data_IF_444230999415
#
_entry.id   IF_444230999415
#
_cell.length_a   1.000
_cell.length_b   1.000
_cell.length_c   1.000
_cell.angle_alpha   90.00
_cell.angle_beta   90.00
_cell.angle_gamma   90.00
#
_symmetry.space_group_name_H-M   'P 1'
#
loop_
_entity.id
_entity.type
_entity.pdbx_description
1 polymer ?
#
# COMPACT_ATOMS: atom_id res chain seq x y z
N UNK A 1 11.07 1.85 15.38
CA UNK A 1 10.61 1.64 16.87
C UNK A 1 9.34 1.28 16.65
N UNK A 2 9.32 -0.34 17.46
CA UNK A 2 7.88 -0.72 17.26
C UNK A 2 6.66 -0.39 18.36
N UNK A 3 5.74 0.13 17.97
CA UNK A 3 4.72 0.40 19.07
C UNK A 3 4.23 -0.44 19.78
N UNK A 4 4.14 -0.54 20.71
CA UNK A 4 3.29 -1.41 22.01
C UNK A 4 1.82 -1.00 22.03
N UNK A 5 0.92 -1.71 23.06
CA UNK A 5 0.03 -1.13 23.28
C UNK A 5 0.00 0.04 24.00
N UNK A 6 0.47 -0.07 24.75
CA UNK A 6 0.75 0.84 26.56
C UNK A 6 1.58 2.13 25.72
N UNK A 7 2.37 1.91 24.53
CA UNK A 7 3.10 3.12 23.83
C UNK A 7 1.91 3.68 23.13
N UNK A 8 0.94 3.02 22.69
CA UNK A 8 -0.18 3.69 22.03
C UNK A 8 -1.19 4.51 22.85
N UNK A 9 -1.48 3.70 23.90
CA UNK A 9 -2.28 4.53 24.77
C UNK A 9 -1.78 6.00 25.24
N UNK A 10 -0.51 6.01 25.15
CA UNK A 10 0.37 7.20 26.10
C UNK A 10 0.63 8.21 24.70
N UNK A 11 -0.03 7.84 23.33
CA UNK A 11 0.58 8.95 22.30
C UNK A 11 0.52 10.33 22.53
N UNK A 12 1.67 11.42 22.66
CA UNK A 12 1.28 12.82 22.46
C UNK A 12 0.08 12.79 21.10
N UNK A 13 -0.82 14.01 21.26
CA UNK A 13 -1.41 14.58 20.54
C UNK A 13 -0.65 14.97 18.91
N UNK A 14 0.89 14.90 19.22
CA UNK A 14 2.03 15.86 17.74
C UNK A 14 1.95 14.04 16.75
N UNK A 15 2.05 13.02 18.13
CA UNK A 15 2.37 11.76 17.54
C UNK A 15 0.96 11.03 16.96
N UNK A 16 0.14 11.06 17.54
CA UNK A 16 -1.11 10.35 17.07
C UNK A 16 -2.06 11.71 15.64
N UNK A 17 -1.35 12.48 15.31
CA UNK A 17 -1.26 13.33 14.21
C UNK A 17 -0.28 12.96 13.10
N UNK A 18 0.79 12.91 13.74
CA UNK A 18 2.11 12.38 13.30
C UNK A 18 1.83 10.74 11.99
N UNK A 19 1.07 9.91 12.94
CA UNK A 19 0.77 8.00 12.68
C UNK A 19 -0.29 8.66 11.58
N UNK A 20 -1.38 9.32 11.98
CA UNK A 20 -2.82 9.62 11.27
C UNK A 20 -1.96 10.15 9.59
N UNK A 21 -1.25 11.06 9.53
CA UNK A 21 -0.67 11.76 8.61
C UNK A 21 -0.37 10.44 7.72
N UNK A 22 0.87 9.71 8.73
CA UNK A 22 1.40 9.02 7.73
C UNK A 22 0.45 8.21 6.76
N UNK A 23 -0.32 7.38 7.73
CA UNK A 23 -0.98 6.05 7.31
C UNK A 23 -2.28 6.53 6.05
N UNK A 24 -2.88 7.99 6.29
CA UNK A 24 -3.39 8.61 5.18
C UNK A 24 -2.46 8.67 3.94
N UNK A 25 -1.33 9.05 3.83
CA UNK A 25 -0.22 9.15 2.84
C UNK A 25 -0.18 8.03 2.45
N UNK A 26 0.35 6.75 3.09
CA UNK A 26 0.17 5.44 2.62
C UNK A 26 -0.78 4.82 2.00
N UNK A 27 -2.03 5.49 2.51
CA UNK A 27 -3.53 5.12 1.75
C UNK A 27 -3.43 5.41 0.23
N UNK A 28 -3.16 6.40 0.09
CA UNK A 28 -3.63 7.67 -0.96
C UNK A 28 -2.83 7.17 -2.22
N UNK A 29 -0.77 6.95 -1.63
CA UNK A 29 -0.16 6.86 -2.86
C UNK A 29 -0.62 4.95 -2.93
N UNK A 30 -1.16 4.23 -2.26
CA UNK A 30 -1.71 2.84 -2.89
C UNK A 30 -2.97 3.30 -3.80
N UNK A 31 -3.82 3.70 -3.32
CA UNK A 31 -4.92 4.20 -4.29
C UNK A 31 -4.54 4.38 -5.31
N UNK A 32 -3.60 5.40 -5.71
CA UNK A 32 -3.13 6.55 -6.61
C UNK A 32 -2.62 5.39 -7.76
N UNK A 33 -1.57 4.47 -7.28
CA UNK A 33 -0.52 3.71 -8.18
C UNK A 33 -2.01 2.49 -8.72
N UNK A 34 -2.81 1.71 -7.79
CA UNK A 34 -3.63 1.04 -7.91
C UNK A 34 -4.53 1.45 -9.16
N UNK A 35 -5.56 2.57 -9.07
CA UNK A 35 -6.37 2.74 -9.58
C UNK A 35 -5.81 3.23 -10.82
N UNK A 36 -4.25 4.43 -10.95
CA UNK A 36 -4.04 5.07 -12.18
C UNK A 36 -2.82 4.59 -12.82
N UNK A 37 -1.74 4.48 -12.40
CA UNK A 37 -0.36 4.16 -12.43
C UNK A 37 -0.48 2.87 -13.33
N UNK A 38 -1.13 1.71 -12.54
CA UNK A 38 -0.89 0.44 -13.81
C UNK A 38 -1.00 0.54 -14.28
N UNK A 39 -2.88 0.68 -14.43
CA UNK A 39 -3.49 0.92 -15.75
C UNK A 39 -2.85 1.68 -16.64
N UNK A 40 -2.14 2.40 -15.87
CA UNK A 40 -1.47 3.94 -17.22
C UNK A 40 -0.44 2.79 -18.06
N UNK A 41 0.50 1.86 -17.39
CA UNK A 41 1.79 1.38 -17.92
C UNK A 41 1.42 0.22 -18.18
N UNK A 42 0.43 -0.27 -18.15
CA UNK A 42 0.10 -1.58 -18.72
C UNK A 42 -0.28 -0.86 -20.07
N UNK A 43 -1.40 0.46 -20.33
CA UNK A 43 -1.58 0.63 -21.49
C UNK A 43 -0.88 1.28 -22.80
N UNK A 44 0.41 1.17 -22.45
CA UNK A 44 1.54 1.39 -23.24
C UNK A 44 2.44 -0.06 -23.69
N UNK A 45 1.17 -1.06 -23.57
CA UNK A 45 1.64 -2.42 -24.26
C UNK A 45 0.51 -3.49 -24.23
N UNK A 46 -0.70 -3.13 -23.84
CA UNK A 46 -1.87 -3.92 -24.39
C UNK A 46 -2.77 -2.19 -24.24
N UNK A 47 -3.92 -3.08 -25.03
CA UNK A 47 -4.55 -2.02 -25.58
C UNK A 47 -5.93 -2.52 -24.60
N UNK A 48 -7.15 -1.64 -24.40
CA UNK A 48 -8.14 -1.83 -23.65
C UNK A 48 -8.39 -2.26 -22.17
N UNK A 49 -6.86 -1.87 -21.20
CA UNK A 49 -6.68 -2.46 -20.23
C UNK A 49 -7.83 -1.59 -18.99
N UNK A 50 -9.13 -0.59 -19.87
CA UNK A 50 -9.92 -0.17 -18.73
C UNK A 50 -11.00 -1.23 -18.70
N UNK A 51 -10.83 -2.11 -18.92
CA UNK A 51 -12.01 -3.40 -19.25
C UNK A 51 -11.59 -4.67 -18.21
N UNK A 52 -9.86 -4.66 -17.96
CA UNK A 52 -9.50 -5.47 -17.25
C UNK A 52 -10.04 -5.72 -15.76
N UNK A 53 -10.35 -6.58 -15.10
CA UNK A 53 -10.45 -6.77 -13.60
C UNK A 53 -8.90 -6.28 -12.95
N UNK A 54 -8.52 -5.55 -12.09
CA UNK A 54 -7.76 -5.32 -10.99
C UNK A 54 -6.32 -6.10 -10.91
N UNK A 55 -7.12 -7.50 -10.15
CA UNK A 55 -6.07 -8.65 -10.66
C UNK A 55 -5.28 -9.13 -12.01
N UNK A 56 -6.02 -8.70 -13.07
CA UNK A 56 -5.73 -9.42 -14.19
C UNK A 56 -4.83 -8.03 -14.85
N UNK A 57 -4.87 -7.21 -14.31
CA UNK A 57 -3.96 -6.04 -14.76
C UNK A 57 -2.71 -5.85 -14.09
N UNK A 58 -2.43 -6.28 -12.70
CA UNK A 58 -1.56 -6.83 -12.03
C UNK A 58 -0.68 -7.89 -12.56
N UNK A 59 -1.30 -8.62 -12.61
CA UNK A 59 -0.51 -10.24 -13.42
C UNK A 59 0.17 -10.01 -14.27
N UNK A 60 -0.52 -9.08 -15.35
CA UNK A 60 -0.06 -8.49 -16.81
C UNK A 60 1.03 -7.52 -16.83
N UNK A 61 1.17 -6.67 -15.69
CA UNK A 61 2.22 -5.99 -15.34
C UNK A 61 3.69 -6.90 -15.12
N UNK A 62 2.72 -7.74 -14.26
CA UNK A 62 4.42 -8.86 -13.55
C UNK A 62 5.27 -8.95 -14.96
N UNK A 63 4.65 -9.20 -15.68
CA UNK A 63 5.34 -9.88 -16.85
C UNK A 63 6.72 -8.80 -17.84
N UNK A 64 6.17 -7.45 -17.20
CA UNK A 64 6.98 -6.03 -17.84
C UNK A 64 7.86 -5.40 -16.91
N UNK A 65 7.45 -5.75 -15.52
CA UNK A 65 8.00 -5.27 -14.56
C UNK A 65 9.21 -6.17 -14.01
N UNK A 66 9.01 -7.61 -14.05
CA UNK A 66 9.74 -8.60 -13.78
C UNK A 66 9.65 -9.07 -12.69
N UNK A 67 8.95 -8.96 -11.89
CA UNK A 67 8.38 -8.91 -10.22
C UNK A 67 7.22 -9.48 -10.48
N UNK A 68 7.36 -10.18 -9.20
CA UNK A 68 5.83 -10.47 -8.44
C UNK A 68 5.00 -9.36 -7.62
N UNK A 69 4.29 -8.58 -8.12
CA UNK A 69 3.72 -7.73 -7.40
C UNK A 69 1.92 -8.05 -7.01
N UNK A 70 1.57 -8.93 -7.70
CA UNK A 70 0.29 -9.15 -7.24
C UNK A 70 0.11 -9.79 -5.71
N UNK A 71 0.86 -10.95 -5.43
CA UNK A 71 1.33 -11.26 -3.87
C UNK A 71 1.10 -10.07 -2.67
N UNK A 72 2.55 -8.93 -3.12
CA UNK A 72 2.39 -8.18 -1.84
C UNK A 72 1.43 -6.92 -1.94
N UNK A 73 0.98 -6.64 -3.78
CA UNK A 73 -0.05 -5.86 -3.58
C UNK A 73 -1.44 -6.39 -2.88
N UNK A 74 -1.30 -7.57 -3.07
CA UNK A 74 -2.42 -7.80 -2.12
C UNK A 74 -2.42 -7.75 -0.54
N UNK A 75 -1.64 -8.17 0.21
CA UNK A 75 -0.93 -7.82 1.60
C UNK A 75 -1.17 -6.50 2.03
N UNK A 76 -0.45 -5.84 1.15
CA UNK A 76 -0.77 -4.15 1.64
C UNK A 76 -2.09 -3.75 1.48
N UNK A 77 -3.38 -4.67 1.02
CA UNK A 77 -4.47 -3.83 0.74
C UNK A 77 -4.94 -4.73 1.87
N UNK A 78 -4.36 -6.24 2.17
CA UNK A 78 -5.01 -6.77 3.55
C UNK A 78 -4.95 -5.76 4.75
N UNK A 79 -3.90 -5.67 4.75
CA UNK A 79 -3.33 -4.72 6.24
C UNK A 79 -4.24 -3.29 6.09
N UNK A 80 -4.25 -2.55 5.07
CA UNK A 80 -5.07 -1.68 5.10
C UNK A 80 -6.81 -1.78 5.02
N UNK A 81 -6.47 -2.90 4.80
CA UNK A 81 -8.21 -2.85 5.17
C UNK A 81 -8.67 -3.40 6.61
N UNK A 82 -7.54 -3.61 7.50
CA UNK A 82 -7.32 -4.32 8.76
C UNK A 82 -7.58 -3.34 9.62
N UNK A 83 -6.43 -2.24 9.51
CA UNK A 83 -6.82 -0.97 9.58
C UNK A 83 -8.41 -0.04 9.95
N UNK A 84 -9.28 0.05 8.54
CA UNK A 84 -10.80 0.75 8.77
C UNK A 84 -11.24 -0.02 9.60
N UNK A 85 -11.27 -1.41 9.80
CA UNK A 85 -11.90 -2.48 10.50
C UNK A 85 -12.38 -2.03 11.85
N UNK A 86 -10.47 -2.12 12.42
CA UNK A 86 -9.94 -2.29 14.06
C UNK A 86 -9.85 -1.08 14.78
N UNK A 87 -10.28 -0.07 13.77
CA UNK A 87 -10.44 1.62 14.67
C UNK A 87 -10.69 2.23 16.14
N UNK A 88 -11.57 0.46 16.54
CA UNK A 88 -12.62 1.03 17.78
C UNK A 88 -11.94 0.15 19.45
N UNK A 89 -11.75 -0.54 19.38
CA UNK A 89 -11.54 -1.36 21.04
C UNK A 89 -10.08 -1.53 21.23
N UNK A 90 -8.96 -1.80 20.01
CA UNK A 90 -7.95 -2.62 21.08
C UNK A 90 -6.96 -1.93 20.78
N UNK A 91 -6.15 -1.05 21.58
CA UNK A 91 -4.60 -0.40 21.62
C UNK A 91 -3.39 -1.60 20.87
N UNK A 92 -3.63 -2.75 21.19
CA UNK A 92 -2.69 -3.57 21.27
C UNK A 92 -2.72 -3.75 19.73
N UNK A 93 -3.78 -4.41 19.27
CA UNK A 93 -3.95 -4.61 17.63
C UNK A 93 -3.89 -3.13 16.91
N UNK A 94 -4.03 -2.59 17.07
CA UNK A 94 -3.82 -1.12 16.11
C UNK A 94 -2.39 -0.81 16.69
N UNK A 95 -1.63 -1.12 17.41
CA UNK A 95 -0.05 -0.81 17.56
C UNK A 95 0.28 -1.67 16.77
N UNK A 96 -0.04 -2.59 16.41
CA UNK A 96 0.48 -4.23 15.89
C UNK A 96 0.19 -3.48 14.05
N UNK A 97 -1.11 -3.20 13.95
CA UNK A 97 -1.41 -2.53 12.42
C UNK A 97 -0.57 -1.77 11.69
N UNK A 98 -0.07 -0.54 13.00
CA UNK A 98 0.66 0.57 12.47
C UNK A 98 2.19 -0.16 11.99
N UNK A 99 2.32 -1.07 12.77
CA UNK A 99 4.15 -1.65 13.18
C UNK A 99 4.07 -2.22 11.63
N UNK A 100 2.69 -3.14 11.02
CA UNK A 100 2.83 -3.97 10.02
C UNK A 100 3.04 -2.79 8.64
N UNK A 101 1.64 -1.73 9.06
CA UNK A 101 2.04 -0.44 7.70
C UNK A 101 3.04 -0.26 7.29
N UNK A 102 4.29 0.40 8.49
CA UNK A 102 5.24 0.80 8.58
C UNK A 102 6.51 -0.21 8.25
N UNK A 103 6.29 -1.19 8.53
CA UNK A 103 7.10 -2.30 8.24
C UNK A 103 7.01 -2.67 6.64
N UNK A 104 5.83 -2.13 5.97
CA UNK A 104 5.47 -2.68 4.61
C UNK A 104 6.06 -1.57 3.66
N UNK A 105 6.81 -0.21 4.38
CA UNK A 105 7.57 1.21 3.99
C UNK A 105 7.85 0.65 2.36
N UNK A 106 8.89 -0.10 2.65
CA UNK A 106 10.06 -0.57 1.44
C UNK A 106 9.22 -1.37 0.70
N UNK A 107 8.65 -1.93 0.74
CA UNK A 107 7.46 -2.72 -0.38
C UNK A 107 6.85 -2.06 -1.33
N UNK A 108 5.55 -0.70 -0.49
CA UNK A 108 5.04 -0.17 -1.40
C UNK A 108 6.22 0.70 -2.21
N UNK A 109 7.43 1.31 -1.64
CA UNK A 109 8.19 2.52 -2.48
C UNK A 109 8.99 1.36 -3.07
N UNK A 110 9.30 0.53 -3.28
CA UNK A 110 9.86 -0.45 -4.55
C UNK A 110 9.12 -0.67 -5.62
N UNK A 111 7.95 -1.33 -5.30
CA UNK A 111 6.78 -1.62 -6.89
C UNK A 111 6.87 0.09 -6.84
N UNK A 112 6.55 1.32 -6.56
CA UNK A 112 6.66 2.45 -7.10
C UNK A 112 7.65 2.87 -8.08
N UNK A 113 9.14 2.14 -7.22
CA UNK A 113 10.19 2.55 -8.12
C UNK A 113 10.49 1.87 -9.56
N UNK A 114 9.82 0.42 -9.31
CA UNK A 114 9.81 -0.43 -10.35
C UNK A 114 9.24 0.42 -11.47
N UNK A 115 7.88 0.49 -11.57
CA UNK A 115 7.15 0.79 -12.34
C UNK A 115 7.27 2.18 -12.81
N UNK A 116 7.91 3.33 -11.98
CA UNK A 116 8.55 3.92 -12.38
C UNK A 116 9.53 3.99 -13.47
N UNK A 117 10.32 3.47 -12.86
CA UNK A 117 11.31 2.59 -14.16
C UNK A 117 10.83 2.18 -15.49
N UNK A 118 10.02 1.64 -15.96
CA UNK A 118 9.33 1.29 -16.82
C UNK A 118 8.42 2.43 -17.60
N UNK A 119 8.32 3.64 -17.02
CA UNK A 119 8.07 4.69 -17.54
C UNK A 119 8.82 4.95 -18.26
N UNK A 120 10.29 5.26 -18.17
CA UNK A 120 11.10 5.87 -19.06
C UNK A 120 12.18 5.21 -19.81
N UNK A 121 12.13 3.68 -20.01
CA UNK A 121 11.89 2.72 -21.06
C UNK A 121 10.80 3.09 -22.43
#
# INVERSE_FOLDING_TARGET
MLLTGTKYENLSKDEVQAIDQYLFRFSKLQDSMGEKLFKALLGRFEENTDRLPFLDVIKKLEKYVAMDIANEWHDLRKIRNQLAHEYEDNPIEMANIINLIYAKKEVIENIYLMIKAKCYE
#
